data_IF_777905359443
#
_entry.id   IF_777905359443
#
_cell.length_a   1.000
_cell.length_b   1.000
_cell.length_c   1.000
_cell.angle_alpha   90.00
_cell.angle_beta   90.00
_cell.angle_gamma   90.00
#
_symmetry.space_group_name_H-M   'P 1'
#
loop_
_entity.id
_entity.type
_entity.pdbx_description
1 polymer ?
#
# COMPACT_ATOMS: atom_id res chain seq x y z
N UNK A 1 -16.16 6.44 -9.53
CA UNK A 1 -15.69 5.29 -9.18
C UNK A 1 -16.66 4.83 -7.96
N UNK A 2 -17.45 3.68 -7.70
CA UNK A 2 -18.78 3.90 -7.11
C UNK A 2 -18.45 4.16 -5.60
N UNK A 3 -17.14 3.90 -4.98
CA UNK A 3 -17.36 4.12 -3.59
C UNK A 3 -16.70 5.54 -3.56
N UNK A 4 -15.97 6.30 -4.62
CA UNK A 4 -16.47 7.88 -4.31
C UNK A 4 -17.69 8.29 -4.75
N UNK A 5 -18.08 7.68 -5.63
CA UNK A 5 -19.83 8.56 -5.81
C UNK A 5 -20.21 8.33 -4.51
N UNK A 6 -20.57 7.49 -4.08
CA UNK A 6 -21.37 7.17 -2.90
C UNK A 6 -20.77 7.37 -1.66
N UNK A 7 -19.42 7.85 -1.31
CA UNK A 7 -18.92 8.88 -0.53
C UNK A 7 -19.17 10.18 -0.30
N UNK A 8 -19.50 10.39 -1.76
CA UNK A 8 -20.17 11.75 -2.24
C UNK A 8 -21.69 12.00 -1.40
N UNK A 9 -22.40 10.90 -2.03
CA UNK A 9 -23.85 10.70 -1.98
C UNK A 9 -24.46 10.48 -0.29
N UNK A 10 -22.99 10.29 0.52
CA UNK A 10 -22.87 9.72 1.83
C UNK A 10 -22.51 11.25 2.97
N UNK A 11 -22.35 12.42 2.01
CA UNK A 11 -21.72 13.69 2.83
C UNK A 11 -20.57 13.18 2.69
N UNK A 12 -19.68 12.60 2.94
CA UNK A 12 -18.21 12.44 3.71
C UNK A 12 -17.51 13.23 2.35
N UNK A 13 -17.77 13.39 1.30
CA UNK A 13 -16.72 14.06 0.25
C UNK A 13 -17.68 15.15 -0.80
N UNK A 14 -17.40 16.56 -0.21
CA UNK A 14 -17.89 17.30 -0.26
C UNK A 14 -17.74 17.98 -2.20
N UNK A 15 -18.17 18.27 -3.11
CA UNK A 15 -18.15 18.80 -4.20
C UNK A 15 -17.65 20.29 -4.18
N UNK A 16 -16.73 20.34 -4.79
CA UNK A 16 -15.66 22.06 -3.87
C UNK A 16 -15.08 22.43 -5.30
N UNK A 17 -15.68 21.88 -6.38
CA UNK A 17 -15.59 22.21 -8.13
C UNK A 17 -13.72 22.82 -8.10
N UNK A 18 -12.89 21.93 -7.46
CA UNK A 18 -11.89 22.26 -7.59
C UNK A 18 -10.71 20.94 -7.66
N UNK A 19 -10.74 20.17 -6.61
CA UNK A 19 -10.71 18.54 -6.05
C UNK A 19 -11.56 17.67 -6.31
N UNK A 20 -12.88 18.08 -6.02
CA UNK A 20 -13.89 17.22 -6.24
C UNK A 20 -14.63 18.04 -7.20
N UNK A 21 -14.97 17.58 -8.59
CA UNK A 21 -15.82 18.59 -9.41
C UNK A 21 -16.67 17.10 -10.15
N UNK A 22 -17.74 17.54 -10.47
CA UNK A 22 -18.86 16.58 -11.30
C UNK A 22 -18.53 16.47 -12.46
N UNK A 23 -19.08 15.05 -12.83
CA UNK A 23 -18.98 14.49 -13.96
C UNK A 23 -19.48 14.94 -15.10
N UNK A 24 -18.96 15.12 -16.45
CA UNK A 24 -19.41 15.37 -18.10
C UNK A 24 -20.52 14.13 -17.73
N UNK A 25 -21.56 14.50 -18.33
CA UNK A 25 -22.76 13.83 -19.13
C UNK A 25 -22.37 13.08 -20.28
N UNK A 26 -21.70 11.62 -20.29
CA UNK A 26 -21.39 11.19 -21.58
C UNK A 26 -22.69 11.00 -22.42
N UNK A 27 -22.36 10.96 -23.99
CA UNK A 27 -23.33 10.88 -25.35
C UNK A 27 -24.04 8.89 -24.89
N UNK A 28 -25.56 9.39 -24.91
CA UNK A 28 -26.34 8.40 -24.52
C UNK A 28 -26.73 7.86 -22.93
N UNK A 29 -26.30 9.00 -21.69
CA UNK A 29 -26.52 8.49 -20.79
C UNK A 29 -28.41 8.91 -20.91
N UNK A 30 -28.82 8.64 -19.57
CA UNK A 30 -30.41 8.78 -19.48
C UNK A 30 -30.36 10.26 -18.67
N UNK A 31 -31.70 11.11 -19.07
CA UNK A 31 -31.67 12.40 -18.35
C UNK A 31 -31.98 12.23 -16.70
N UNK A 32 -32.25 11.40 -16.30
CA UNK A 32 -31.69 10.91 -14.78
C UNK A 32 -30.71 10.41 -13.99
N UNK A 33 -30.22 9.98 -15.06
CA UNK A 33 -29.19 9.63 -14.57
C UNK A 33 -27.72 10.02 -14.15
N UNK A 34 -27.16 10.04 -13.02
CA UNK A 34 -26.25 10.47 -12.56
C UNK A 34 -25.01 10.22 -12.98
N UNK A 35 -24.22 11.30 -13.26
CA UNK A 35 -22.90 11.01 -14.14
C UNK A 35 -21.83 10.90 -13.04
N UNK A 36 -22.06 11.40 -12.30
CA UNK A 36 -21.01 11.27 -10.90
C UNK A 36 -20.26 12.27 -10.39
N UNK A 37 -19.24 11.75 -10.17
CA UNK A 37 -17.82 12.92 -9.63
C UNK A 37 -16.39 12.14 -10.29
N UNK A 38 -15.60 13.18 -10.67
CA UNK A 38 -14.08 12.95 -10.55
C UNK A 38 -13.51 13.97 -10.07
N UNK A 39 -12.06 13.34 -9.49
CA UNK A 39 -11.53 13.97 -8.43
C UNK A 39 -10.21 14.30 -9.38
N UNK A 40 -9.54 15.47 -9.38
CA UNK A 40 -8.28 16.00 -9.65
C UNK A 40 -7.30 15.88 -9.20
N UNK A 41 -6.37 15.15 -9.81
CA UNK A 41 -4.89 14.47 -9.86
C UNK A 41 -4.09 14.57 -10.47
N UNK A 42 -2.97 14.94 -10.19
CA UNK A 42 -1.51 14.74 -10.33
C UNK A 42 -0.55 13.30 -10.15
N UNK A 43 -0.43 12.89 -11.52
CA UNK A 43 -0.08 11.23 -11.48
C UNK A 43 1.07 11.83 -11.67
N UNK A 44 2.13 10.56 -10.84
CA UNK A 44 3.97 10.23 -11.57
C UNK A 44 4.07 9.06 -11.63
N UNK A 45 4.91 8.54 -12.48
CA UNK A 45 5.05 7.45 -12.63
C UNK A 45 6.55 7.10 -12.45
N UNK A 46 6.98 6.30 -11.21
CA UNK A 46 8.55 6.45 -10.47
C UNK A 46 9.29 5.36 -10.43
N UNK A 47 10.22 5.23 -11.64
CA UNK A 47 10.73 4.17 -11.65
C UNK A 47 12.64 4.61 -10.67
N UNK A 48 12.63 3.57 -9.76
CA UNK A 48 13.55 3.53 -8.84
C UNK A 48 14.99 3.60 -9.59
N UNK A 49 16.24 4.39 -9.57
CA UNK A 49 17.02 3.77 -10.07
C UNK A 49 18.16 3.65 -9.10
N UNK A 50 19.21 2.81 -8.98
CA UNK A 50 19.95 2.65 -7.47
C UNK A 50 21.24 2.95 -7.51
N UNK A 51 21.83 3.75 -6.79
CA UNK A 51 22.82 3.74 -7.08
C UNK A 51 23.41 2.49 -6.06
N UNK A 52 24.35 1.70 -6.58
CA UNK A 52 24.72 0.53 -6.64
C UNK A 52 25.58 0.77 -4.96
N UNK A 53 26.69 1.39 -4.71
CA UNK A 53 27.82 1.65 -3.26
C UNK A 53 26.18 2.00 -2.27
N UNK A 54 25.73 2.99 -2.93
CA UNK A 54 24.37 3.69 -1.36
C UNK A 54 23.52 2.56 -1.14
N UNK A 55 23.11 2.09 -1.80
CA UNK A 55 22.45 0.78 -1.60
C UNK A 55 23.14 -0.17 -0.61
N UNK A 56 24.35 -0.94 -0.87
CA UNK A 56 25.44 -1.44 -0.26
C UNK A 56 25.53 -1.58 0.96
N UNK A 57 26.19 0.10 0.95
CA UNK A 57 26.01 1.29 2.58
C UNK A 57 25.07 0.82 3.10
N UNK A 58 23.85 1.46 2.21
CA UNK A 58 22.44 1.09 3.63
C UNK A 58 21.95 -0.08 3.96
N UNK A 59 22.53 -0.97 3.53
CA UNK A 59 22.14 -2.67 3.71
C UNK A 59 23.00 -3.49 4.58
N UNK A 60 24.46 -2.88 4.89
CA UNK A 60 25.50 -3.09 5.68
C UNK A 60 25.70 -4.54 4.92
N UNK A 61 25.84 -4.25 3.42
CA UNK A 61 26.47 -5.20 2.86
C UNK A 61 27.59 -4.87 1.66
N UNK A 62 28.31 -6.05 1.26
CA UNK A 62 29.50 -5.35 0.28
C UNK A 62 28.84 -5.32 -0.86
N UNK A 63 29.22 -3.87 -1.53
CA UNK A 63 28.96 -3.70 -2.89
C UNK A 63 29.17 -4.91 -3.88
N UNK A 64 30.31 -5.56 -4.10
CA UNK A 64 30.21 -7.18 -4.42
C UNK A 64 29.31 -8.22 -4.06
N UNK A 65 29.18 -8.11 -3.06
CA UNK A 65 27.98 -9.44 -2.81
C UNK A 65 26.93 -8.60 -2.61
N UNK A 66 26.40 -7.36 -3.09
CA UNK A 66 24.67 -6.83 -3.36
C UNK A 66 24.99 -7.17 -4.92
N UNK A 67 26.00 -6.95 -5.72
CA UNK A 67 26.18 -7.02 -7.25
C UNK A 67 25.84 -8.63 -7.82
N UNK A 68 26.33 -9.40 -7.02
CA UNK A 68 26.58 -10.82 -7.00
C UNK A 68 25.02 -11.53 -6.61
N UNK A 69 24.58 -11.05 -5.67
CA UNK A 69 23.10 -11.44 -5.64
C UNK A 69 22.06 -11.01 -6.26
N UNK A 70 22.29 -9.61 -6.91
CA UNK A 70 21.56 -9.07 -8.50
C UNK A 70 21.48 -9.97 -9.11
N UNK A 71 22.65 -10.50 -9.63
CA UNK A 71 23.17 -11.21 -11.16
C UNK A 71 22.42 -12.52 -10.48
N UNK A 72 22.64 -12.86 -9.53
CA UNK A 72 21.79 -14.47 -9.64
C UNK A 72 20.74 -14.52 -9.69
N UNK A 73 19.93 -13.24 -8.84
CA UNK A 73 18.19 -13.24 -8.51
C UNK A 73 17.82 -12.47 -10.06
N UNK A 74 18.43 -12.03 -11.03
CA UNK A 74 18.22 -11.45 -12.25
C UNK A 74 18.32 -13.10 -13.28
N UNK A 75 18.88 -14.32 -12.96
CA UNK A 75 18.97 -14.87 -13.61
C UNK A 75 19.88 -15.43 -14.53
N UNK A 76 21.20 -14.18 -14.05
CA UNK A 76 22.25 -14.37 -14.76
C UNK A 76 21.87 -12.82 -16.07
N UNK A 77 21.41 -12.05 -15.86
CA UNK A 77 20.44 -11.42 -17.44
C UNK A 77 21.61 -10.37 -17.33
N UNK A 78 22.03 -9.86 -16.24
CA UNK A 78 23.17 -8.59 -16.16
C UNK A 78 23.88 -8.44 -15.71
N UNK A 79 25.27 -9.22 -16.64
CA UNK A 79 26.70 -9.76 -16.73
C UNK A 79 27.41 -8.63 -16.30
N UNK A 80 27.20 -7.37 -16.66
CA UNK A 80 27.97 -6.14 -16.10
C UNK A 80 27.61 -5.76 -15.21
N UNK A 81 27.06 -6.29 -14.35
CA UNK A 81 26.93 -6.52 -12.58
C UNK A 81 28.08 -7.08 -12.01
N UNK A 82 28.96 -8.22 -12.67
CA UNK A 82 30.47 -8.66 -12.59
C UNK A 82 31.15 -8.11 -13.54
N UNK A 83 30.65 -7.94 -14.56
CA UNK A 83 32.35 -7.40 -15.27
C UNK A 83 32.09 -6.38 -15.45
N UNK A 84 31.60 -4.96 -14.84
CA UNK A 84 31.67 -3.63 -15.21
C UNK A 84 31.46 -2.64 -13.91
N UNK A 85 32.75 -2.89 -13.04
CA UNK A 85 33.05 -2.46 -11.81
C UNK A 85 33.06 -0.91 -12.18
N UNK A 86 32.57 -0.06 -12.92
CA UNK A 86 32.74 1.52 -13.49
C UNK A 86 31.44 1.47 -13.74
N UNK A 87 30.69 1.00 -13.85
CA UNK A 87 28.80 1.03 -13.75
C UNK A 87 28.27 0.79 -12.46
N UNK A 88 27.97 1.81 -11.45
CA UNK A 88 27.12 2.37 -10.43
C UNK A 88 26.12 2.83 -9.65
N UNK A 89 25.34 2.46 -11.00
CA UNK A 89 24.07 2.66 -11.55
C UNK A 89 23.09 1.28 -11.36
N UNK A 90 21.93 0.92 -11.27
CA UNK A 90 21.22 -0.42 -11.91
C UNK A 90 19.84 0.30 -11.58
N UNK A 91 18.81 -0.10 -12.71
CA UNK A 91 17.77 -0.34 -13.07
C UNK A 91 17.04 -1.61 -12.82
N UNK A 92 16.51 -2.00 -11.55
CA UNK A 92 15.96 -2.91 -11.43
C UNK A 92 14.69 -3.31 -12.65
N UNK A 93 14.70 -4.44 -13.09
CA UNK A 93 13.84 -4.76 -14.46
C UNK A 93 12.52 -5.13 -14.12
N UNK A 94 12.17 -5.42 -12.46
CA UNK A 94 10.50 -5.32 -12.03
C UNK A 94 11.08 -4.54 -10.77
N UNK A 95 10.48 -3.29 -10.68
CA UNK A 95 10.24 -1.98 -9.89
C UNK A 95 9.23 -1.31 -10.48
N UNK A 96 9.19 -0.04 -9.72
CA UNK A 96 7.77 1.16 -10.06
C UNK A 96 7.12 1.23 -8.93
N UNK A 97 6.35 2.54 -9.00
CA UNK A 97 5.57 2.93 -8.53
C UNK A 97 4.77 4.34 -8.75
N UNK A 98 3.81 4.04 -8.97
CA UNK A 98 2.98 5.46 -8.73
C UNK A 98 2.92 6.89 -7.46
N UNK A 99 3.02 7.77 -7.60
CA UNK A 99 2.30 8.66 -6.95
C UNK A 99 1.30 9.35 -7.62
N UNK A 100 0.02 9.59 -6.72
CA UNK A 100 -0.96 10.57 -6.94
C UNK A 100 -1.23 10.96 -5.77
N UNK A 101 -1.02 12.78 -6.58
CA UNK A 101 -0.92 13.83 -5.81
C UNK A 101 -2.82 14.38 -5.45
N UNK A 102 -3.02 14.92 -4.35
CA UNK A 102 -4.12 15.42 -4.50
C UNK A 102 -4.03 16.97 -3.74
N UNK A 103 -4.50 18.04 -4.85
CA UNK A 103 -4.15 19.47 -4.84
C UNK A 103 -3.29 19.77 -5.39
N UNK A 104 -2.72 21.01 -4.79
CA UNK A 104 -1.48 21.77 -5.63
C UNK A 104 -0.18 20.72 -5.49
N UNK A 105 0.60 20.13 -6.66
CA UNK A 105 2.38 19.56 -5.81
C UNK A 105 2.98 20.01 -5.43
N UNK A 106 2.69 21.74 -6.08
CA UNK A 106 3.84 22.36 -4.81
C UNK A 106 4.06 22.40 -3.50
N UNK A 107 2.65 22.14 -3.19
CA UNK A 107 2.26 22.10 -1.26
C UNK A 107 3.27 20.83 -1.08
N UNK A 108 3.53 19.98 -1.56
CA UNK A 108 4.09 18.55 -1.25
C UNK A 108 5.49 18.77 -0.06
N UNK A 109 6.31 19.90 -0.44
CA UNK A 109 7.19 20.37 -0.24
C UNK A 109 7.11 21.18 1.25
N UNK A 110 5.84 22.05 1.19
CA UNK A 110 5.80 23.27 1.98
C UNK A 110 5.46 22.55 3.47
N UNK A 111 5.90 22.82 4.67
CA UNK A 111 6.16 22.61 5.57
C UNK A 111 4.68 23.48 6.81
N UNK A 112 4.25 24.35 6.15
CA UNK A 112 3.15 25.02 6.58
C UNK A 112 1.74 24.25 6.24
N UNK A 113 2.02 23.25 5.04
CA UNK A 113 0.38 22.86 4.36
C UNK A 113 0.59 21.77 5.27
N UNK A 114 -0.96 20.92 5.50
CA UNK A 114 -0.91 19.85 6.07
C UNK A 114 -1.05 18.49 4.73
N UNK A 115 -0.28 17.46 5.56
CA UNK A 115 0.22 16.55 4.32
C UNK A 115 -0.65 14.98 5.24
N UNK A 116 -1.27 14.42 3.98
CA UNK A 116 -1.99 13.12 4.69
C UNK A 116 -1.18 12.08 3.69
N UNK A 117 -0.47 11.16 4.23
CA UNK A 117 -0.06 10.17 3.14
C UNK A 117 -0.03 8.79 3.48
N UNK A 118 -0.40 7.82 2.52
CA UNK A 118 -0.73 6.46 2.10
C UNK A 118 0.32 5.74 1.44
N UNK A 119 0.99 4.85 1.88
CA UNK A 119 1.96 4.42 1.43
C UNK A 119 1.32 3.03 1.29
N UNK A 120 0.76 2.83 -0.09
CA UNK A 120 0.23 1.00 -0.61
C UNK A 120 0.86 0.42 -1.25
N UNK A 121 0.83 -1.22 -0.70
CA UNK A 121 1.66 -2.41 -1.53
C UNK A 121 0.31 -3.06 -2.11
N UNK A 122 0.57 -2.85 -3.56
CA UNK A 122 -0.03 -3.53 -4.73
C UNK A 122 -0.82 -4.79 -4.35
N UNK A 123 -2.42 -4.90 -3.97
CA UNK A 123 -2.89 -6.06 -3.80
C UNK A 123 -3.94 -6.69 -5.44
N UNK A 124 -3.98 -6.83 -6.41
CA UNK A 124 -4.81 -7.33 -8.19
C UNK A 124 -6.16 -7.57 -7.04
N UNK A 125 -6.01 -8.77 -6.65
CA UNK A 125 -6.66 -9.71 -5.47
C UNK A 125 -8.15 -8.42 -5.53
N UNK A 126 -7.64 -7.72 -4.55
CA UNK A 126 -8.37 -6.40 -3.73
C UNK A 126 -8.64 -5.27 -4.67
N UNK A 127 -7.72 -5.23 -5.11
CA UNK A 127 -7.78 -3.85 -5.81
C UNK A 127 -8.35 -3.23 -6.81
N UNK A 128 -8.10 -4.51 -7.49
CA UNK A 128 -8.82 -4.45 -8.88
C UNK A 128 -10.17 -5.59 -9.26
N UNK A 129 -10.15 -6.77 -8.52
CA UNK A 129 -10.92 -7.95 -8.89
C UNK A 129 -12.25 -7.40 -7.20
N UNK A 130 -11.49 -6.34 -6.58
CA UNK A 130 -12.65 -6.24 -5.35
C UNK A 130 -12.78 -7.32 -4.33
N UNK A 131 -12.01 -8.43 -4.17
CA UNK A 131 -11.90 -9.28 -3.16
C UNK A 131 -12.29 -8.34 -1.73
N UNK A 132 -12.94 -9.60 -0.98
CA UNK A 132 -13.40 -8.89 0.33
C UNK A 132 -12.56 -10.28 1.22
N UNK A 133 -11.39 -10.81 1.06
CA UNK A 133 -10.80 -11.49 1.59
C UNK A 133 -9.66 -11.05 2.72
N UNK A 134 -9.75 -9.77 2.38
CA UNK A 134 -8.34 -8.66 2.58
C UNK A 134 -8.81 -6.83 2.67
N UNK A 135 -8.16 -6.71 3.86
CA UNK A 135 -8.56 -5.44 3.63
C UNK A 135 -7.84 -3.88 3.25
N UNK A 136 -7.18 -4.78 1.82
CA UNK A 136 -6.37 -3.88 1.20
C UNK A 136 -6.78 -2.67 0.18
N UNK A 137 -7.92 -2.70 -0.52
CA UNK A 137 -9.07 -1.97 -1.38
C UNK A 137 -9.63 -1.15 -0.08
N UNK A 138 -10.48 -1.61 1.13
CA UNK A 138 -11.01 -0.30 1.60
C UNK A 138 -9.80 0.27 2.41
N UNK A 139 -8.90 0.22 2.97
CA UNK A 139 -7.66 0.65 3.13
C UNK A 139 -7.04 1.94 2.31
N UNK A 140 -7.32 1.41 1.20
CA UNK A 140 -6.46 2.18 0.21
C UNK A 140 -7.65 3.23 -0.43
N UNK A 141 -9.09 3.31 -0.31
CA UNK A 141 -10.30 3.91 -0.48
C UNK A 141 -10.16 4.75 0.75
N UNK A 142 -10.10 4.02 2.05
CA UNK A 142 -9.89 5.48 3.34
C UNK A 142 -9.27 6.19 3.01
N UNK A 143 -7.53 5.52 2.70
CA UNK A 143 -6.31 6.61 2.66
C UNK A 143 -6.62 7.88 1.22
N UNK A 144 -7.14 7.24 -0.08
CA UNK A 144 -7.67 8.27 -1.13
C UNK A 144 -8.81 9.37 -0.65
N UNK A 145 -9.79 8.98 0.45
CA UNK A 145 -10.62 10.31 0.46
C UNK A 145 -10.00 11.17 2.03
N UNK A 146 -9.04 10.41 2.77
CA UNK A 146 -8.19 11.50 3.79
C UNK A 146 -7.52 12.46 3.03
N UNK A 147 -6.92 11.65 1.81
CA UNK A 147 -6.19 12.26 1.27
C UNK A 147 -6.83 13.66 0.57
N UNK A 148 -7.63 13.59 -0.40
CA UNK A 148 -8.87 14.26 -0.92
C UNK A 148 -9.10 15.16 0.06
N UNK A 149 -9.71 14.81 1.13
CA UNK A 149 -10.30 15.79 2.28
C UNK A 149 -9.31 16.80 2.68
N UNK A 150 -7.59 16.39 2.88
CA UNK A 150 -6.35 16.76 3.13
C UNK A 150 -6.53 17.92 1.83
N UNK A 151 -6.45 17.76 0.65
CA UNK A 151 -6.75 18.76 -0.69
C UNK A 151 -7.81 19.82 -0.32
N UNK A 152 -8.25 19.42 -0.14
CA UNK A 152 -9.77 20.46 -0.19
C UNK A 152 -9.79 21.41 1.35
N UNK A 153 -9.18 20.94 2.39
CA UNK A 153 -8.78 21.81 3.43
C UNK A 153 -7.39 23.01 3.20
N UNK A 154 -6.63 22.33 1.65
CA UNK A 154 -5.71 23.84 0.87
C UNK A 154 -4.36 23.18 1.95
N UNK A 155 -4.55 21.48 2.25
CA UNK A 155 -3.38 21.29 2.35
C UNK A 155 -2.87 20.17 0.90
N UNK A 156 -2.08 19.22 1.68
CA UNK A 156 -1.59 18.06 -0.05
C UNK A 156 -2.08 17.07 0.45
N UNK A 157 -2.84 15.68 -0.34
CA UNK A 157 -2.32 14.46 -0.13
C UNK A 157 -2.27 13.44 -0.97
N UNK A 158 -1.21 12.38 -0.69
CA UNK A 158 -0.23 11.78 -1.33
C UNK A 158 -0.55 10.15 -1.45
N UNK A 159 -0.97 9.76 -2.19
CA UNK A 159 -1.08 8.21 -2.11
C UNK A 159 0.17 7.42 -3.22
N UNK A 160 1.03 6.81 -2.35
CA UNK A 160 2.03 6.09 -3.14
C UNK A 160 1.57 4.62 -3.06
N UNK A 161 1.28 4.21 -4.61
CA UNK A 161 1.03 2.86 -5.00
C UNK A 161 2.47 2.09 -5.61
N UNK A 162 2.31 1.51 -4.75
CA UNK A 162 4.30 0.71 -4.68
C UNK A 162 3.65 -1.08 -5.67
N UNK A 163 4.23 -1.34 -6.77
CA UNK A 163 3.99 -2.32 -7.38
C UNK A 163 4.69 -3.41 -6.20
N UNK A 164 4.24 -4.01 -5.17
CA UNK A 164 4.87 -4.95 -4.50
C UNK A 164 3.55 -6.22 -3.77
N UNK A 165 3.23 -7.18 -4.79
CA UNK A 165 2.28 -7.64 -4.74
C UNK A 165 2.54 -8.61 -4.05
N UNK A 166 1.41 -9.31 -3.30
CA UNK A 166 1.78 -10.34 -2.44
C UNK A 166 3.03 -10.34 -1.13
N UNK A 167 2.84 -9.01 -0.30
CA UNK A 167 4.62 -9.09 0.75
C UNK A 167 5.24 -9.16 -0.20
N UNK A 168 5.82 -9.05 -1.78
CA UNK A 168 6.71 -9.08 -2.51
C UNK A 168 6.88 -10.86 -2.81
N UNK A 169 5.75 -11.35 -2.54
CA UNK A 169 5.62 -12.93 -2.58
C UNK A 169 5.51 -13.19 -3.94
N UNK A 170 4.81 -11.83 -4.52
CA UNK A 170 4.13 -11.95 -5.76
C UNK A 170 2.53 -12.86 -5.75
N UNK A 171 1.54 -12.73 -6.88
CA UNK A 171 0.22 -13.22 -6.89
C UNK A 171 0.35 -14.53 -7.02
N UNK A 172 1.17 -15.38 -7.89
CA UNK A 172 1.17 -16.80 -7.74
C UNK A 172 1.05 -17.04 -6.26
N UNK A 173 2.10 -17.40 -5.35
CA UNK A 173 2.07 -17.73 -4.14
C UNK A 173 1.23 -17.20 -3.41
N UNK A 174 0.87 -15.90 -3.66
CA UNK A 174 -0.62 -15.47 -2.50
C UNK A 174 -1.77 -16.06 -2.92
N UNK A 175 -1.98 -17.02 -4.06
CA UNK A 175 -2.90 -17.47 -4.52
C UNK A 175 -3.43 -19.28 -4.29
N UNK A 176 -2.13 -19.26 -4.12
CA UNK A 176 -1.78 -20.95 -3.22
C UNK A 176 -1.50 -20.61 -1.96
N UNK A 177 -1.57 -19.89 -1.24
CA UNK A 177 -1.89 -19.45 0.61
C UNK A 177 -3.17 -19.01 0.51
N UNK A 178 -3.81 -18.78 -0.37
CA UNK A 178 -5.84 -18.25 -0.08
C UNK A 178 -6.24 -20.19 -0.54
N UNK A 179 -5.71 -20.38 -1.41
CA UNK A 179 -6.58 -21.68 -1.73
C UNK A 179 -6.06 -22.94 -0.81
N UNK A 180 -4.84 -22.61 -0.04
CA UNK A 180 -4.71 -23.46 1.11
C UNK A 180 -5.47 -23.09 2.23
N UNK A 181 -5.34 -21.49 2.57
CA UNK A 181 -6.28 -21.01 3.22
C UNK A 181 -7.78 -21.32 3.66
N UNK A 182 -8.65 -21.34 2.30
CA UNK A 182 -9.90 -22.19 1.83
C UNK A 182 -10.25 -23.50 2.37
N UNK A 183 -9.09 -24.24 1.65
CA UNK A 183 -9.32 -25.90 1.72
C UNK A 183 -8.99 -26.39 3.57
N UNK A 184 -8.36 -25.35 4.18
CA UNK A 184 -8.39 -26.26 5.45
C UNK A 184 -9.10 -24.95 6.30
N UNK A 185 -9.01 -25.22 7.53
CA UNK A 185 -9.41 -24.07 8.85
C UNK A 185 -8.91 -22.47 8.77
N UNK A 186 -9.79 -21.71 8.17
CA UNK A 186 -9.01 -19.90 7.84
C UNK A 186 -8.97 -19.39 9.38
N UNK A 187 -8.23 -19.72 9.77
CA UNK A 187 -8.08 -19.44 11.23
C UNK A 187 -6.93 -18.20 11.33
N UNK A 188 -7.04 -17.32 12.11
CA UNK A 188 -6.04 -16.19 12.13
C UNK A 188 -4.66 -16.72 13.27
N UNK A 189 -4.98 -17.41 13.75
CA UNK A 189 -3.48 -17.91 14.25
C UNK A 189 -2.64 -18.92 13.33
N UNK A 190 -3.50 -19.36 12.30
CA UNK A 190 -2.73 -20.30 11.15
C UNK A 190 -2.57 -19.05 9.93
N UNK A 191 -2.72 -18.25 9.86
CA UNK A 191 -2.47 -16.65 8.85
C UNK A 191 -0.84 -17.18 8.49
N UNK A 192 0.11 -16.71 9.47
CA UNK A 192 1.56 -16.30 8.82
C UNK A 192 2.09 -17.82 8.78
N UNK A 193 1.88 -18.96 9.32
CA UNK A 193 2.05 -20.01 9.51
C UNK A 193 1.78 -21.08 7.87
N UNK A 194 0.26 -20.47 7.38
CA UNK A 194 0.03 -21.31 5.80
C UNK A 194 1.21 -20.61 5.27
N UNK A 195 1.50 -19.16 4.90
CA UNK A 195 2.46 -18.44 4.32
C UNK A 195 3.50 -18.78 3.96
N UNK A 196 4.25 -19.33 5.32
CA UNK A 196 5.62 -20.15 5.98
C UNK A 196 5.70 -21.53 5.20
N UNK A 197 4.50 -22.31 5.22
CA UNK A 197 4.03 -23.60 4.46
C UNK A 197 4.41 -23.40 2.98
N UNK A 198 4.32 -22.34 2.34
CA UNK A 198 4.73 -22.53 0.79
C UNK A 198 5.09 -21.53 0.63
N UNK A 199 5.66 -20.63 0.96
CA UNK A 199 6.94 -20.33 0.66
C UNK A 199 8.13 -19.65 1.44
N UNK A 200 8.33 -20.75 2.60
CA UNK A 200 9.45 -20.55 3.15
C UNK A 200 9.33 -19.46 3.86
N UNK A 201 9.03 -18.72 3.81
CA UNK A 201 9.07 -17.33 4.67
C UNK A 201 7.80 -16.69 5.10
N UNK A 202 7.51 -15.46 6.15
CA UNK A 202 6.51 -14.82 6.73
C UNK A 202 6.51 -13.72 5.80
N UNK A 203 7.35 -12.81 5.66
CA UNK A 203 7.28 -11.69 4.75
C UNK A 203 8.92 -11.47 4.07
N UNK A 204 8.33 -11.07 2.69
CA UNK A 204 9.30 -10.72 1.93
C UNK A 204 10.17 -9.03 1.84
N UNK A 205 8.70 -8.73 2.63
CA UNK A 205 9.03 -6.57 1.97
C UNK A 205 10.07 -6.30 2.49
N UNK A 206 10.24 -5.40 1.65
CA UNK A 206 11.59 -4.46 2.11
C UNK A 206 11.22 -3.44 2.10
N UNK A 207 11.65 -2.12 3.41
CA UNK A 207 11.14 -1.30 3.43
C UNK A 207 12.51 -0.26 3.36
N UNK A 208 13.47 -0.69 3.15
CA UNK A 208 14.43 0.83 3.68
C UNK A 208 14.52 1.61 2.42
N UNK A 209 14.36 0.82 0.95
CA UNK A 209 14.29 1.72 -0.52
C UNK A 209 12.82 2.79 -0.12
N UNK A 210 11.47 2.02 0.69
CA UNK A 210 10.31 2.85 0.33
C UNK A 210 10.33 4.45 0.29
N UNK A 211 11.10 4.90 1.59
CA UNK A 211 10.82 6.08 2.14
C UNK A 211 11.36 7.16 0.73
N UNK A 212 12.18 6.62 -0.30
CA UNK A 212 13.16 7.30 -1.11
C UNK A 212 12.79 8.37 -2.16
N UNK A 213 11.24 7.85 -2.31
CA UNK A 213 9.95 8.40 -2.93
C UNK A 213 9.42 9.89 -2.32
N UNK A 214 9.23 9.72 -1.39
CA UNK A 214 9.06 10.58 0.01
C UNK A 214 9.90 11.47 -0.30
N UNK A 215 11.22 11.46 -0.14
CA UNK A 215 12.38 11.97 0.15
C UNK A 215 12.86 12.72 -1.55
N UNK A 216 12.20 12.31 -2.58
CA UNK A 216 12.42 12.75 -3.82
C UNK A 216 10.90 14.19 -4.24
N UNK A 217 10.13 13.49 -3.59
CA UNK A 217 8.88 14.33 -3.45
C UNK A 217 9.28 15.54 -2.68
N UNK A 218 10.51 15.64 -1.96
CA UNK A 218 10.48 16.62 -0.74
C UNK A 218 9.66 16.71 0.05
N UNK A 219 9.21 15.66 0.93
CA UNK A 219 8.42 15.90 1.69
C UNK A 219 9.46 15.59 3.30
N UNK A 220 9.21 16.60 4.12
CA UNK A 220 9.65 17.04 5.19
C UNK A 220 9.15 16.53 6.81
N UNK A 221 7.58 16.33 6.70
CA UNK A 221 6.33 15.83 7.75
C UNK A 221 5.36 15.00 7.23
N UNK A 222 4.72 14.39 7.94
CA UNK A 222 3.34 13.51 7.86
C UNK A 222 2.61 14.20 8.95
N UNK A 223 1.78 14.80 8.55
CA UNK A 223 0.90 15.00 9.48
C UNK A 223 -0.68 14.00 9.83
N UNK A 224 -0.80 13.33 8.88
CA UNK A 224 -1.53 12.24 8.91
C UNK A 224 -1.36 10.97 8.24
N UNK A 225 -0.70 10.03 8.91
CA UNK A 225 -0.32 8.81 8.20
C UNK A 225 -1.50 7.67 8.15
N UNK A 226 -1.83 7.25 6.98
CA UNK A 226 -2.60 6.17 6.67
C UNK A 226 -2.24 5.09 6.81
N UNK A 227 -1.94 4.26 7.55
CA UNK A 227 -1.39 3.23 7.98
C UNK A 227 -1.37 2.39 8.98
N UNK A 228 -1.41 1.21 9.20
CA UNK A 228 -1.30 0.07 10.69
C UNK A 228 0.08 -0.37 10.44
N UNK A 229 1.15 -0.16 9.28
CA UNK A 229 2.74 -0.70 9.71
C UNK A 229 3.20 -0.34 9.93
N UNK A 230 4.27 -0.85 11.15
CA UNK A 230 4.77 -0.48 11.77
C UNK A 230 5.96 -0.38 11.17
N UNK A 231 6.33 -1.44 10.32
CA UNK A 231 7.65 -1.67 8.92
C UNK A 231 7.58 -0.22 8.16
N UNK A 232 6.25 0.02 7.85
CA UNK A 232 6.25 1.24 6.90
C UNK A 232 6.74 2.75 7.66
N UNK A 233 6.09 2.87 8.90
CA UNK A 233 6.23 4.08 10.01
C UNK A 233 7.57 4.35 10.33
N UNK A 234 8.03 3.07 10.62
CA UNK A 234 9.66 3.09 10.91
C UNK A 234 10.71 3.31 9.86
N UNK A 235 10.70 2.95 9.17
CA UNK A 235 10.72 3.41 7.58
C UNK A 235 11.03 4.53 7.44
N UNK A 236 9.73 5.50 7.42
CA UNK A 236 9.65 6.75 6.98
C UNK A 236 10.49 7.57 8.26
N UNK A 237 10.53 7.31 9.68
CA UNK A 237 10.66 8.12 10.65
C UNK A 237 12.24 7.84 11.00
N UNK A 238 13.03 6.75 10.99
CA UNK A 238 14.28 6.40 9.98
C UNK A 238 15.02 7.06 9.39
N UNK A 239 14.15 7.19 8.42
CA UNK A 239 14.77 8.54 7.00
C UNK A 239 14.88 9.53 7.09
N UNK A 240 13.85 10.06 8.53
CA UNK A 240 14.00 11.40 8.99
C UNK A 240 12.34 12.39 8.77
N UNK A 241 11.87 11.74 8.09
CA UNK A 241 10.36 12.53 8.04
C UNK A 241 10.08 12.09 9.33
N UNK A 242 9.50 13.17 10.22
CA UNK A 242 8.36 12.51 11.06
C UNK A 242 7.25 13.01 10.97
N UNK A 243 6.47 11.62 11.50
CA UNK A 243 5.31 11.48 11.91
C UNK A 243 4.51 11.80 12.67
N UNK A 244 3.19 12.75 12.54
CA UNK A 244 2.87 13.76 13.76
C UNK A 244 1.38 12.71 14.25
N UNK A 245 0.46 12.25 13.15
CA UNK A 245 -0.87 11.33 13.85
C UNK A 245 -0.59 9.89 12.65
N UNK A 246 -1.17 8.81 13.29
CA UNK A 246 -1.78 7.68 12.21
C UNK A 246 -2.92 6.96 12.57
N UNK A 247 -3.69 6.45 11.83
CA UNK A 247 -4.83 6.02 11.51
C UNK A 247 -4.93 4.57 11.19
N UNK A 248 -5.81 4.07 11.74
CA UNK A 248 -6.14 2.32 11.72
C UNK A 248 -6.82 2.80 10.84
N UNK A 249 -7.43 1.50 9.73
CA UNK A 249 -8.73 1.29 8.95
C UNK A 249 -9.91 1.40 10.05
N UNK A 250 -10.87 2.26 9.85
CA UNK A 250 -11.97 2.31 10.74
C UNK A 250 -12.84 1.01 10.84
N UNK A 251 -13.32 0.57 12.04
CA UNK A 251 -13.96 -0.77 11.82
C UNK A 251 -15.16 -1.06 10.86
N UNK A 252 -15.64 0.07 10.59
CA UNK A 252 -17.29 -0.37 9.73
C UNK A 252 -16.26 -0.19 8.33
N UNK A 253 -15.36 -0.15 7.95
CA UNK A 253 -14.19 -0.67 6.38
C UNK A 253 -13.66 -2.11 6.80
N UNK A 254 -13.89 -2.35 7.68
CA UNK A 254 -13.22 -4.18 7.60
C UNK A 254 -14.49 -4.80 7.17
N UNK A 255 -14.00 -5.50 5.86
CA UNK A 255 -15.47 -6.96 5.48
C UNK A 255 -14.83 -7.98 6.91
N UNK A 256 -16.16 -8.63 7.27
CA UNK A 256 -16.18 -9.54 7.91
C UNK A 256 -15.30 -11.04 7.68
N UNK A 257 -15.13 -11.52 6.59
CA UNK A 257 -13.62 -12.15 6.54
C UNK A 257 -12.32 -11.73 6.37
N UNK A 258 -12.14 -10.32 6.50
CA UNK A 258 -11.14 -9.79 6.41
C UNK A 258 -10.54 -9.93 8.11
N UNK A 259 -11.32 -9.92 8.79
CA UNK A 259 -10.72 -10.28 10.97
C UNK A 259 -9.75 -10.79 10.84
N UNK A 260 -9.61 -11.96 10.11
CA UNK A 260 -8.45 -13.09 10.05
C UNK A 260 -7.11 -12.57 9.87
N UNK A 261 -7.24 -11.76 8.89
CA UNK A 261 -6.47 -10.82 8.50
C UNK A 261 -5.57 -10.17 9.13
N UNK A 262 -6.36 -9.00 9.91
CA UNK A 262 -6.62 -7.91 10.49
C UNK A 262 -6.10 -8.64 12.14
N UNK A 263 -6.76 -9.12 12.67
CA UNK A 263 -6.48 -9.75 13.81
C UNK A 263 -4.77 -9.77 14.09
N UNK A 264 -4.79 -11.04 12.80
CA UNK A 264 -3.00 -11.78 13.28
C UNK A 264 -1.97 -10.57 12.72
N UNK A 265 -2.53 -9.68 12.38
CA UNK A 265 -0.92 -8.89 12.12
C UNK A 265 -1.83 -7.93 13.33
N UNK A 266 -2.38 -7.10 13.78
CA UNK A 266 -2.37 -6.68 15.17
C UNK A 266 -1.45 -7.78 16.33
N UNK A 267 -1.59 -8.74 16.30
CA UNK A 267 -0.79 -9.68 17.07
C UNK A 267 0.13 -9.43 17.24
N UNK A 268 0.62 -9.63 15.19
CA UNK A 268 1.95 -9.22 15.22
C UNK A 268 2.42 -8.26 15.10
N UNK A 269 2.30 -7.64 15.56
CA UNK A 269 2.91 -6.38 16.26
C UNK A 269 2.13 -4.76 15.48
N UNK A 270 1.13 -4.94 14.52
CA UNK A 270 0.89 -3.64 13.94
C UNK A 270 0.32 -2.80 14.64
N UNK A 271 0.80 -1.49 14.32
CA UNK A 271 -0.25 -0.68 15.05
C UNK A 271 -1.87 -0.65 15.41
N UNK A 272 -2.59 -0.61 16.37
CA UNK A 272 -3.94 -0.72 17.10
C UNK A 272 -4.13 0.62 17.86
N UNK A 273 -5.10 1.71 18.11
CA UNK A 273 -5.09 2.27 18.91
C UNK A 273 -5.85 1.96 20.18
N UNK A 274 -7.11 0.89 19.69
CA UNK A 274 -8.49 -0.02 20.30
C UNK A 274 -8.09 -1.00 20.94
N UNK A 275 -7.25 -2.07 20.28
CA UNK A 275 -7.24 -3.57 20.72
C UNK A 275 -5.68 -3.85 21.26
N UNK A 276 -5.50 -4.79 21.67
CA UNK A 276 -4.35 -5.58 22.03
C UNK A 276 -5.46 -7.04 22.28
N UNK A 277 -4.81 -7.68 21.24
CA UNK A 277 -5.00 -8.52 20.67
C UNK A 277 -4.14 -10.21 21.50
N UNK A 278 -4.79 -11.22 22.38
CA UNK A 278 -3.89 -12.05 22.73
C UNK A 278 -3.82 -13.21 21.73
N UNK A 279 -3.29 -14.29 21.83
CA UNK A 279 -3.00 -15.88 20.87
C UNK A 279 -4.73 -16.65 21.58
N UNK A 280 -5.13 -16.52 22.45
CA UNK A 280 -6.10 -17.08 22.92
C UNK A 280 -7.68 -16.55 21.78
N UNK A 281 -7.41 -15.05 21.63
CA UNK A 281 -8.41 -14.37 20.76
C UNK A 281 -8.42 -14.97 19.42
N UNK A 282 -7.30 -15.03 18.82
CA UNK A 282 -6.86 -15.39 17.52
C UNK A 282 -7.75 -16.79 17.26
N UNK A 283 -7.93 -17.81 18.04
CA UNK A 283 -8.52 -19.01 17.62
C UNK A 283 -10.10 -19.04 17.61
N UNK A 284 -10.57 -17.79 17.91
CA UNK A 284 -11.89 -17.41 17.86
C UNK A 284 -12.45 -16.46 16.73
N UNK A 285 -11.41 -15.75 15.76
CA UNK A 285 -11.12 -15.13 14.55
C UNK A 285 -11.31 -16.28 13.30
N UNK A 286 -12.78 -17.09 12.75
CA UNK A 286 -12.49 -17.91 11.96
C UNK A 286 -13.12 -17.06 10.53
N UNK A 287 -12.81 -17.36 9.50
CA UNK A 287 -13.09 -16.72 8.10
C UNK A 287 -14.16 -17.53 7.18
N UNK A 288 -14.74 -17.05 6.35
CA UNK A 288 -15.87 -18.41 5.69
C UNK A 288 -15.13 -19.53 5.16
N UNK A 289 -15.64 -20.75 5.23
CA UNK A 289 -15.81 -21.73 4.80
C UNK A 289 -15.65 -21.71 3.40
N UNK A 290 -15.31 -22.76 2.82
CA UNK A 290 -15.15 -23.51 1.17
C UNK A 290 -16.76 -23.56 0.22
N UNK A 291 -17.71 -24.04 1.53
CA UNK A 291 -19.18 -24.13 1.14
C UNK A 291 -19.59 -22.90 0.95
N UNK A 292 -19.18 -21.77 2.10
CA UNK A 292 -20.28 -20.57 2.49
C UNK A 292 -20.29 -19.34 1.46
N UNK A 293 -19.09 -20.00 -0.14
CA UNK A 293 -18.72 -19.21 -1.18
C UNK A 293 -19.70 -19.45 -2.22
N UNK A 294 -20.85 -18.74 -2.60
CA UNK A 294 -21.65 -18.81 -3.64
C UNK A 294 -20.86 -18.99 -5.03
N UNK A 295 -21.53 -19.87 -5.65
CA UNK A 295 -20.38 -20.03 -7.19
C UNK A 295 -21.28 -19.08 -8.23
#
# INVERSE_FOLDING_TARGET
>A
MPEIDAAIKAGKLPIDGKIVVPSERLPGMAVDEDPGCEITVSKAAVEPVWYLPGVAQRLGVTEAGLRRALFEETGGSVPELLTRHDINVFLPPISGLTAYIFGNPKFVSDETKEMTVRVHDECNGSDVFGSDICTCRPYLLFGLIEAIKTAQRGGSGVVIYFRKEGRALGEVIKYLVYNARKRGTDSANMYFKRTENIAGVKDMRFQALMPDILHWLGIKKIDNMISMSDMKHDAIVNSGIPIHKRYEIPEELIPTDSRVEIDAKIQAGYFSSSKNLTEADLAHTVGRGWEDVEH
#
